data_IF_448718988909
#
_entry.id   IF_448718988909
#
_cell.length_a   1.000
_cell.length_b   1.000
_cell.length_c   1.000
_cell.angle_alpha   90.00
_cell.angle_beta   90.00
_cell.angle_gamma   90.00
#
_symmetry.space_group_name_H-M   'P 1'
#
loop_
_entity.id
_entity.type
_entity.pdbx_description
1 polymer ?
#
# COMPACT_ATOMS: atom_id res chain seq x y z
N UNK A 1 -36.25 -12.64 -55.54
CA UNK A 1 -36.84 -12.76 -54.36
C UNK A 1 -36.27 -14.18 -53.19
N UNK A 2 -35.41 -14.96 -53.27
CA UNK A 2 -34.37 -15.66 -52.84
C UNK A 2 -33.10 -15.24 -52.28
N UNK A 3 -32.41 -14.59 -53.40
CA UNK A 3 -31.44 -14.05 -52.89
C UNK A 3 -31.18 -12.63 -52.29
N UNK A 4 -32.07 -12.08 -52.72
CA UNK A 4 -32.48 -10.74 -51.28
C UNK A 4 -32.88 -10.93 -50.15
N UNK A 5 -33.46 -12.22 -49.39
CA UNK A 5 -33.85 -13.04 -48.09
C UNK A 5 -32.09 -13.21 -47.61
N UNK A 6 -31.29 -13.78 -48.21
CA UNK A 6 -30.24 -14.71 -47.77
C UNK A 6 -29.00 -13.21 -47.95
N UNK A 7 -28.92 -12.36 -48.48
CA UNK A 7 -28.34 -11.06 -48.35
C UNK A 7 -28.64 -10.27 -47.27
N UNK A 8 -30.07 -9.96 -46.65
CA UNK A 8 -30.66 -9.96 -45.39
C UNK A 8 -30.50 -10.71 -44.42
N UNK A 9 -30.38 -11.79 -43.86
CA UNK A 9 -29.90 -12.75 -43.72
C UNK A 9 -27.92 -12.33 -42.87
N UNK A 10 -27.16 -12.63 -44.07
CA UNK A 10 -25.83 -12.42 -43.73
C UNK A 10 -25.44 -10.73 -43.07
N UNK A 11 -26.39 -9.94 -43.36
CA UNK A 11 -26.17 -8.61 -42.85
C UNK A 11 -26.92 -8.79 -41.37
N UNK A 12 -27.74 -9.27 -40.88
CA UNK A 12 -28.25 -9.33 -39.86
C UNK A 12 -27.38 -10.63 -38.78
N UNK A 13 -26.73 -11.16 -39.30
CA UNK A 13 -25.69 -12.04 -38.56
C UNK A 13 -24.26 -11.15 -38.41
N UNK A 14 -23.98 -10.24 -39.41
CA UNK A 14 -22.75 -9.86 -39.03
C UNK A 14 -22.78 -8.23 -38.03
N UNK A 15 -24.27 -7.99 -38.16
CA UNK A 15 -24.89 -6.85 -37.24
C UNK A 15 -24.67 -7.00 -35.63
N UNK A 16 -24.97 -8.77 -35.40
CA UNK A 16 -25.34 -9.08 -33.67
C UNK A 16 -23.65 -9.76 -32.79
N UNK A 17 -22.71 -9.34 -33.69
CA UNK A 17 -21.54 -9.58 -32.90
C UNK A 17 -20.69 -7.96 -32.96
N UNK A 18 -21.24 -7.36 -32.96
CA UNK A 18 -20.50 -5.74 -31.75
C UNK A 18 -20.58 -6.29 -30.55
N UNK A 19 -19.85 -6.92 -30.58
CA UNK A 19 -19.48 -7.00 -28.73
C UNK A 19 -18.70 -5.28 -28.21
N UNK A 20 -19.66 -4.92 -27.34
CA UNK A 20 -18.40 -3.92 -26.69
C UNK A 20 -17.40 -4.18 -25.90
N UNK A 21 -16.25 -3.86 -26.87
CA UNK A 21 -15.17 -4.10 -26.15
C UNK A 21 -14.83 -3.27 -25.18
N UNK A 22 -15.32 -3.13 -23.70
CA UNK A 22 -14.92 -1.95 -22.71
C UNK A 22 -13.54 -2.41 -22.56
N UNK A 23 -12.37 -1.63 -22.44
CA UNK A 23 -11.23 -1.17 -22.57
C UNK A 23 -11.17 -1.84 -21.16
N UNK A 24 -10.42 -2.61 -20.38
CA UNK A 24 -10.06 -2.52 -18.93
C UNK A 24 -9.40 -1.38 -18.48
N UNK A 25 -9.65 -0.30 -17.28
CA UNK A 25 -8.74 0.63 -17.06
C UNK A 25 -7.24 0.38 -16.88
N UNK A 26 -6.37 1.13 -17.18
CA UNK A 26 -4.96 0.57 -17.22
C UNK A 26 -4.60 2.14 -17.41
N UNK A 27 -3.54 1.98 -16.66
CA UNK A 27 -2.40 3.08 -16.53
C UNK A 27 -1.48 2.59 -17.04
N UNK A 28 -1.34 3.62 -18.10
CA UNK A 28 0.05 3.61 -18.99
C UNK A 28 0.93 4.30 -18.36
N UNK A 29 2.41 3.53 -17.77
CA UNK A 29 3.12 4.01 -17.40
C UNK A 29 4.07 4.47 -17.86
N UNK A 30 4.90 4.30 -19.00
CA UNK A 30 5.95 4.16 -20.23
C UNK A 30 5.85 5.65 -21.20
N UNK A 31 4.66 6.51 -20.74
CA UNK A 31 4.09 7.68 -21.31
C UNK A 31 5.03 9.07 -20.42
N UNK A 32 5.73 9.82 -20.33
CA UNK A 32 6.14 10.69 -20.09
C UNK A 32 5.49 12.12 -19.69
N UNK A 33 4.26 12.16 -19.97
CA UNK A 33 3.49 12.87 -19.65
C UNK A 33 2.25 12.22 -19.24
N UNK A 34 1.61 11.92 -17.99
CA UNK A 34 1.09 10.98 -17.72
C UNK A 34 -0.49 12.16 -16.95
N UNK A 35 -1.22 11.96 -17.29
CA UNK A 35 -2.75 12.47 -16.69
C UNK A 35 -2.76 11.76 -15.62
N UNK A 36 -2.63 11.92 -14.00
CA UNK A 36 -3.05 10.97 -12.76
C UNK A 36 -4.90 10.66 -13.25
N UNK A 37 -5.04 9.16 -12.94
CA UNK A 37 -6.20 8.26 -13.00
C UNK A 37 -6.78 8.96 -11.75
N UNK A 38 -7.78 9.72 -12.03
CA UNK A 38 -9.27 10.14 -10.57
C UNK A 38 -9.35 8.92 -10.44
N UNK A 39 -9.09 8.60 -8.67
CA UNK A 39 -9.52 7.28 -8.38
C UNK A 39 -10.60 7.67 -7.37
N UNK A 40 -11.73 7.50 -6.60
CA UNK A 40 -12.25 7.70 -5.26
C UNK A 40 -11.78 6.24 -4.77
N UNK A 41 -11.16 6.94 -3.03
CA UNK A 41 -11.47 5.92 -2.19
C UNK A 41 -12.61 6.39 -1.36
N UNK A 42 -13.61 5.71 -0.87
CA UNK A 42 -14.49 5.73 0.15
C UNK A 42 -13.74 5.33 1.36
N UNK A 43 -13.79 5.89 2.52
CA UNK A 43 -13.84 5.15 3.93
C UNK A 43 -14.08 3.97 3.80
N UNK A 44 -13.62 2.89 4.54
CA UNK A 44 -14.07 1.80 4.75
C UNK A 44 -15.00 2.01 5.61
N UNK A 45 -16.61 1.23 5.44
CA UNK A 45 -17.45 0.96 5.98
C UNK A 45 -17.48 0.32 7.82
N UNK A 46 -17.99 0.64 8.40
CA UNK A 46 -17.43 -0.29 9.72
C UNK A 46 -19.36 -0.77 10.31
N UNK A 47 -18.98 -2.13 10.78
CA UNK A 47 -20.09 -2.45 11.82
C UNK A 47 -19.97 -1.98 13.39
N UNK A 48 -21.27 -1.72 13.36
CA UNK A 48 -21.86 -0.92 14.62
C UNK A 48 -21.29 -1.78 15.54
N UNK A 49 -21.27 -3.25 15.90
CA UNK A 49 -20.44 -4.22 16.63
C UNK A 49 -18.98 -4.37 16.98
N UNK A 50 -18.10 -3.48 15.85
CA UNK A 50 -16.92 -3.11 16.29
C UNK A 50 -16.33 -2.01 17.09
N UNK A 51 -17.09 -0.93 17.12
CA UNK A 51 -17.13 0.48 17.70
C UNK A 51 -16.72 -0.10 19.56
N UNK A 52 -16.87 -1.32 19.92
CA UNK A 52 -17.34 -1.12 21.64
C UNK A 52 -15.34 -1.83 22.03
N UNK A 53 -14.38 -1.58 20.89
CA UNK A 53 -12.99 -2.63 21.61
C UNK A 53 -12.17 -1.50 21.61
N UNK A 54 -11.80 -0.84 22.57
CA UNK A 54 -10.94 0.17 23.31
C UNK A 54 -9.86 -0.51 23.50
N UNK A 55 -8.99 -1.30 22.62
CA UNK A 55 -7.70 -1.50 22.88
C UNK A 55 -6.26 -0.87 22.61
N UNK A 56 -5.38 0.19 23.05
CA UNK A 56 -4.19 0.49 22.93
C UNK A 56 -4.64 1.51 21.85
N UNK A 57 -5.60 2.69 22.41
CA UNK A 57 -5.39 4.28 22.18
C UNK A 57 -6.19 4.10 20.38
N UNK A 58 -6.43 2.68 20.11
CA UNK A 58 -7.30 3.06 18.64
C UNK A 58 -8.61 3.29 18.83
N UNK A 59 -9.17 4.35 18.65
CA UNK A 59 -10.42 4.73 18.37
C UNK A 59 -11.24 4.40 17.00
N UNK A 60 -11.80 3.08 17.12
CA UNK A 60 -12.00 2.48 16.32
C UNK A 60 -13.23 2.98 15.70
N UNK A 61 -13.86 3.74 15.73
CA UNK A 61 -15.01 4.95 15.32
C UNK A 61 -14.25 5.24 13.55
N UNK A 62 -13.25 5.59 14.14
CA UNK A 62 -12.36 5.87 12.62
C UNK A 62 -11.84 5.23 11.92
N UNK A 63 -11.29 4.21 11.71
CA UNK A 63 -10.50 2.98 11.37
C UNK A 63 -10.71 3.00 10.00
N UNK A 64 -11.75 2.85 9.55
CA UNK A 64 -12.56 3.00 8.25
C UNK A 64 -11.76 4.13 7.54
N UNK A 65 -11.89 5.40 8.10
CA UNK A 65 -11.33 6.81 7.44
C UNK A 65 -10.05 6.55 7.76
N UNK A 66 -9.36 6.24 8.75
CA UNK A 66 -7.60 6.13 8.56
C UNK A 66 -7.36 5.21 7.79
N UNK A 67 -7.60 4.07 7.35
CA UNK A 67 -7.09 3.25 6.39
C UNK A 67 -6.98 3.75 5.06
N UNK A 68 -8.85 3.96 4.71
CA UNK A 68 -8.39 4.98 3.25
C UNK A 68 -8.06 6.32 3.34
N UNK A 69 -7.57 6.72 4.29
CA UNK A 69 -6.23 8.02 4.42
C UNK A 69 -5.06 7.24 3.79
N UNK A 70 -4.53 6.02 4.61
CA UNK A 70 -2.95 5.71 4.10
C UNK A 70 -2.72 5.16 2.74
N UNK A 71 -4.59 4.85 2.26
CA UNK A 71 -4.66 4.47 0.71
C UNK A 71 -4.26 5.68 -0.37
N UNK A 72 -5.29 6.51 0.26
CA UNK A 72 -4.76 7.96 -0.70
C UNK A 72 -3.34 8.31 -0.65
N UNK A 73 -2.72 8.95 0.51
CA UNK A 73 -1.82 9.10 0.56
C UNK A 73 -0.66 8.34 -0.18
N UNK A 74 -0.79 7.15 0.01
CA UNK A 74 0.48 6.10 -0.99
C UNK A 74 0.20 6.18 -2.58
N UNK A 75 -1.46 6.43 -3.01
CA UNK A 75 -2.17 6.79 -4.70
C UNK A 75 -1.70 8.00 -5.21
N UNK A 76 -1.69 9.40 -4.51
CA UNK A 76 -1.14 10.35 -4.40
C UNK A 76 0.46 10.55 -4.56
N UNK A 77 1.57 9.69 -3.33
CA UNK A 77 2.66 9.48 -3.89
C UNK A 77 3.30 8.93 -5.19
N UNK A 78 2.47 8.07 -5.44
CA UNK A 78 3.06 7.30 -6.97
C UNK A 78 2.98 8.51 -8.11
N UNK A 79 2.38 9.19 -8.15
CA UNK A 79 2.21 10.21 -8.97
C UNK A 79 1.10 10.19 -10.50
N UNK A 80 0.58 8.41 -10.37
CA UNK A 80 -0.42 8.26 -11.14
C UNK A 80 -1.98 8.27 -10.98
N UNK A 81 -1.95 8.53 -9.77
CA UNK A 81 -3.42 8.53 -9.19
C UNK A 81 -3.71 10.12 -8.92
N UNK A 82 -5.15 10.53 -9.08
CA UNK A 82 -5.62 11.69 -8.50
C UNK A 82 -6.35 11.24 -7.56
N UNK A 83 -6.48 11.07 -6.05
CA UNK A 83 -7.63 10.81 -5.29
C UNK A 83 -8.98 12.22 -5.08
N UNK A 84 -9.87 11.67 -5.29
CA UNK A 84 -11.00 13.10 -5.25
C UNK A 84 -11.43 12.77 -4.27
N UNK A 85 -11.87 14.40 -3.93
CA UNK A 85 -12.30 15.25 -2.44
C UNK A 85 -13.71 14.29 -1.99
N UNK A 86 -13.44 13.71 -0.52
CA UNK A 86 -14.40 13.22 -0.47
C UNK A 86 -15.85 13.70 0.00
N UNK A 87 -15.96 15.02 -0.08
CA UNK A 87 -16.91 16.11 0.18
C UNK A 87 -17.47 15.96 -1.00
N UNK A 88 -17.21 14.98 -2.54
CA UNK A 88 -17.93 15.25 -3.20
C UNK A 88 -18.27 14.31 -3.28
N UNK A 89 -18.28 12.96 -2.76
CA UNK A 89 -19.14 12.03 -2.44
C UNK A 89 -20.57 11.89 -2.41
N UNK A 90 -21.61 11.39 -2.96
CA UNK A 90 -22.59 10.98 -2.75
C UNK A 90 -23.55 10.25 -2.51
N UNK A 91 -22.69 9.05 -2.27
CA UNK A 91 -23.06 7.95 -1.90
C UNK A 91 -22.66 7.46 -0.54
N UNK A 92 -23.17 7.36 0.52
CA UNK A 92 -22.34 6.97 1.63
C UNK A 92 -21.70 5.50 1.98
N UNK A 93 -20.47 5.55 2.63
CA UNK A 93 -19.50 4.18 2.49
C UNK A 93 -20.34 3.15 2.55
N UNK A 94 -21.36 2.81 3.70
CA UNK A 94 -22.25 2.02 4.25
C UNK A 94 -22.81 1.14 3.17
N UNK A 95 -23.43 2.18 1.93
CA UNK A 95 -24.19 1.68 1.20
C UNK A 95 -23.04 1.61 -0.17
N UNK A 96 -22.18 2.31 -0.51
CA UNK A 96 -21.43 1.79 -1.56
C UNK A 96 -20.59 0.44 -1.50
N UNK A 97 -20.08 0.10 -0.22
CA UNK A 97 -19.72 -0.97 0.21
C UNK A 97 -20.13 -2.10 -0.40
N UNK A 98 -21.76 -2.28 -0.09
CA UNK A 98 -22.73 -3.20 -0.68
C UNK A 98 -22.78 -3.10 -2.30
N UNK A 99 -23.39 -2.18 -2.73
CA UNK A 99 -23.52 -1.88 -3.97
C UNK A 99 -23.16 -0.74 -4.14
N UNK A 100 -22.09 0.15 -5.52
CA UNK A 100 -22.28 1.10 -5.98
C UNK A 100 -23.01 1.73 -6.88
N UNK A 101 -23.49 2.82 -6.86
CA UNK A 101 -24.49 3.55 -7.64
C UNK A 101 -22.95 4.40 -8.61
N UNK A 102 -22.77 3.40 -10.11
CA UNK A 102 -21.68 3.58 -10.88
C UNK A 102 -21.66 5.38 -11.31
N UNK A 103 -23.42 5.86 -11.60
CA UNK A 103 -23.81 6.84 -12.19
C UNK A 103 -23.33 7.96 -11.41
N UNK A 104 -23.38 7.97 -9.69
CA UNK A 104 -22.96 8.75 -9.03
C UNK A 104 -21.33 9.17 -8.79
N UNK A 105 -20.93 8.17 -9.13
CA UNK A 105 -19.53 7.91 -8.99
C UNK A 105 -18.59 9.00 -10.12
N UNK A 106 -19.10 8.40 -11.67
CA UNK A 106 -18.93 8.88 -12.52
C UNK A 106 -19.23 10.82 -12.60
N UNK A 107 -20.27 11.05 -11.97
CA UNK A 107 -20.81 12.88 -12.45
C UNK A 107 -19.63 13.41 -11.21
N UNK A 108 -18.55 12.58 -10.94
CA UNK A 108 -17.66 13.16 -10.20
C UNK A 108 -16.21 13.05 -10.68
N UNK A 109 -16.41 12.49 -11.97
CA UNK A 109 -15.46 12.10 -12.63
C UNK A 109 -14.50 10.68 -12.55
N UNK A 110 -14.83 10.48 -11.62
CA UNK A 110 -14.46 9.00 -10.77
C UNK A 110 -13.63 7.95 -12.06
N UNK A 111 -12.91 7.34 -12.24
CA UNK A 111 -12.54 5.81 -13.17
C UNK A 111 -12.50 5.01 -12.32
N UNK A 112 -11.81 4.68 -11.25
CA UNK A 112 -12.10 4.02 -10.51
C UNK A 112 -12.24 4.12 -9.52
N UNK A 113 -12.85 3.08 -8.07
CA UNK A 113 -13.58 3.54 -6.82
C UNK A 113 -12.83 2.14 -6.31
N UNK A 114 -12.47 2.57 -4.65
CA UNK A 114 -12.27 1.73 -3.74
C UNK A 114 -13.12 1.89 -2.73
N UNK A 115 -14.24 0.43 -2.32
CA UNK A 115 -14.59 0.29 -1.42
C UNK A 115 -14.74 -0.99 -0.15
N UNK A 116 -15.02 -0.65 1.10
CA UNK A 116 -14.53 -1.85 1.55
C UNK A 116 -15.35 -1.51 2.92
N UNK A 117 -14.90 -2.79 3.79
CA UNK A 117 -15.69 -3.24 5.03
C UNK A 117 -14.68 -3.19 5.99
N UNK A 118 -14.87 -2.70 7.24
CA UNK A 118 -14.05 -2.97 8.60
C UNK A 118 -14.66 -4.05 9.41
N UNK A 119 -14.14 -5.00 10.03
CA UNK A 119 -14.80 -5.90 11.04
C UNK A 119 -13.60 -6.07 12.09
N UNK A 120 -13.72 -6.21 13.34
CA UNK A 120 -13.05 -6.35 14.92
C UNK A 120 -13.75 -7.52 15.42
N UNK A 121 -13.40 -9.03 15.47
CA UNK A 121 -13.89 -9.75 15.96
C UNK A 121 -12.94 -10.75 16.15
N UNK A 122 -13.05 -11.22 17.84
CA UNK A 122 -11.91 -11.78 18.55
C UNK A 122 -10.56 -11.35 18.26
N UNK A 123 -10.51 -10.46 18.55
CA UNK A 123 -9.27 -9.10 18.74
C UNK A 123 -8.92 -9.09 17.21
N UNK A 124 -9.19 -9.90 16.58
CA UNK A 124 -8.83 -9.72 14.83
C UNK A 124 -9.49 -8.73 14.23
N UNK A 125 -8.09 -7.96 13.29
CA UNK A 125 -8.68 -6.75 12.37
C UNK A 125 -8.80 -7.49 11.27
N UNK A 126 -10.48 -7.65 10.31
CA UNK A 126 -10.59 -8.04 9.20
C UNK A 126 -10.83 -7.11 8.35
N UNK A 127 -10.26 -6.20 7.24
CA UNK A 127 -10.49 -5.59 6.36
C UNK A 127 -10.60 -6.14 4.64
N UNK A 128 -12.01 -6.02 4.41
CA UNK A 128 -12.58 -6.34 2.79
C UNK A 128 -12.69 -5.35 1.88
N UNK A 129 -11.93 -5.50 0.89
CA UNK A 129 -12.29 -4.14 0.03
C UNK A 129 -12.28 -4.54 -1.39
N UNK A 130 -12.89 -3.38 -2.11
CA UNK A 130 -13.36 -3.80 -3.34
C UNK A 130 -12.55 -2.71 -4.47
N UNK A 131 -12.15 -2.68 -5.81
CA UNK A 131 -11.94 -1.89 -6.78
C UNK A 131 -12.36 -2.44 -7.52
N UNK A 132 -13.21 -1.00 -8.23
CA UNK A 132 -14.35 -1.33 -9.18
C UNK A 132 -13.97 -0.14 -10.14
N UNK A 133 -14.00 -0.67 -12.00
CA UNK A 133 -14.25 0.06 -12.93
C UNK A 133 -15.26 0.98 -12.70
N UNK A 134 -15.77 2.19 -12.83
CA UNK A 134 -16.83 2.91 -12.59
C UNK A 134 -17.11 3.06 -13.77
N UNK A 135 -16.38 3.21 -15.15
CA UNK A 135 -16.86 3.16 -16.79
C UNK A 135 -17.42 1.84 -16.98
N UNK A 136 -16.92 1.22 -16.41
CA UNK A 136 -17.73 -0.21 -17.30
C UNK A 136 -18.26 -0.79 -16.20
N UNK A 137 -18.96 -0.14 -15.30
CA UNK A 137 -19.88 -0.73 -13.53
C UNK A 137 -19.63 -1.82 -13.55
N UNK A 138 -18.12 -2.76 -13.23
CA UNK A 138 -18.08 -4.06 -12.93
C UNK A 138 -16.70 -4.05 -11.79
N UNK A 139 -16.49 -5.22 -11.52
CA UNK A 139 -15.87 -5.05 -10.13
C UNK A 139 -14.40 -5.48 -10.84
N UNK A 140 -13.12 -5.07 -10.47
CA UNK A 140 -12.20 -5.49 -11.03
C UNK A 140 -11.03 -6.26 -10.17
N UNK A 141 -11.41 -6.29 -9.03
CA UNK A 141 -11.10 -6.74 -7.58
C UNK A 141 -11.62 -7.07 -6.48
N UNK A 142 -11.74 -8.08 -5.87
CA UNK A 142 -12.08 -8.29 -4.24
C UNK A 142 -11.01 -9.25 -3.62
N UNK A 143 -11.04 -8.60 -2.06
CA UNK A 143 -9.77 -9.23 -1.22
C UNK A 143 -10.45 -9.17 -0.24
N UNK A 144 -9.68 -9.80 1.22
CA UNK A 144 -9.96 -9.23 2.40
C UNK A 144 -8.74 -9.95 3.35
N UNK A 145 -8.04 -9.46 4.03
CA UNK A 145 -7.10 -9.37 5.04
C UNK A 145 -7.61 -9.58 6.42
N UNK A 146 -6.86 -10.76 7.01
CA UNK A 146 -7.20 -10.91 8.65
C UNK A 146 -5.82 -10.49 9.36
N UNK A 147 -5.72 -9.92 10.75
CA UNK A 147 -4.90 -9.66 10.87
C UNK A 147 -4.87 -8.92 12.24
N UNK A 148 -3.64 -8.84 13.22
CA UNK A 148 -3.75 -7.95 14.65
C UNK A 148 -4.40 -6.76 14.02
N UNK A 149 -5.40 -5.85 15.51
CA UNK A 149 -5.62 -4.41 15.49
C UNK A 149 -4.67 -3.22 14.97
N UNK A 150 -3.00 -3.65 15.40
CA UNK A 150 -2.22 -2.72 15.46
C UNK A 150 -1.53 -2.54 14.02
N UNK A 151 -1.56 -4.03 13.29
CA UNK A 151 -1.21 -3.79 11.46
C UNK A 151 -2.23 -3.52 11.06
N UNK A 152 -3.34 -2.20 11.64
CA UNK A 152 -4.26 -1.63 10.10
C UNK A 152 -3.63 -0.77 9.11
N UNK A 153 -2.52 -0.13 9.32
CA UNK A 153 -1.52 0.64 8.38
C UNK A 153 -1.23 0.21 7.55
N UNK A 154 -0.55 -0.94 7.99
CA UNK A 154 -0.02 -2.04 6.95
C UNK A 154 -1.07 -2.35 6.31
N UNK A 155 -2.36 -3.38 6.49
CA UNK A 155 -2.99 -3.21 5.29
C UNK A 155 -3.41 -2.21 4.47
N UNK A 156 -3.41 -1.13 5.46
CA UNK A 156 -3.10 0.29 3.92
C UNK A 156 -2.42 -0.10 2.31
N UNK A 157 -1.45 -0.15 2.89
CA UNK A 157 -0.25 -0.38 2.43
C UNK A 157 -0.40 -1.26 1.27
N UNK A 158 -0.70 -2.91 2.17
CA UNK A 158 -1.22 -3.79 1.13
C UNK A 158 -2.17 -3.84 0.28
N UNK A 159 -3.37 -3.53 0.60
CA UNK A 159 -4.61 -2.67 -0.45
C UNK A 159 -4.15 -1.85 -1.38
N UNK A 160 -3.16 -0.79 -1.07
CA UNK A 160 -2.85 -0.22 -1.86
C UNK A 160 -1.58 -0.72 -3.14
N UNK A 161 -1.00 -1.09 -2.71
CA UNK A 161 0.11 -2.66 -3.17
C UNK A 161 -1.09 -3.63 -4.60
N UNK A 162 -2.00 -4.05 -4.10
CA UNK A 162 -2.82 -4.67 -4.76
C UNK A 162 -3.97 -4.00 -5.75
N UNK A 163 -4.33 -2.29 -5.72
CA UNK A 163 -4.75 -1.79 -6.23
C UNK A 163 -3.95 -1.00 -7.44
N UNK A 164 -2.57 -1.15 -6.82
CA UNK A 164 -1.45 -0.38 -7.82
C UNK A 164 -1.00 -1.50 -8.98
N UNK A 165 -0.75 -2.55 -8.57
CA UNK A 165 -0.90 -4.04 -9.55
C UNK A 165 -1.98 -4.17 -10.74
N UNK A 166 -3.03 -4.23 -10.06
CA UNK A 166 -4.40 -4.56 -10.44
C UNK A 166 -4.30 -3.19 -11.93
N UNK A 167 -4.03 -1.91 -11.66
CA UNK A 167 -4.49 -0.78 -12.67
C UNK A 167 -2.91 -0.47 -13.35
N UNK A 168 -2.21 -1.18 -13.47
CA UNK A 168 -0.18 -0.95 -13.70
C UNK A 168 0.00 -1.75 -14.46
N UNK A 169 -0.68 -2.76 -13.79
CA UNK A 169 0.40 -4.29 -14.15
C UNK A 169 1.78 -4.26 -13.66
N UNK A 170 2.42 -3.42 -12.54
CA UNK A 170 3.32 -3.49 -11.89
C UNK A 170 3.37 -3.57 -10.65
N UNK A 171 4.48 -4.50 -9.97
CA UNK A 171 4.20 -4.77 -8.76
C UNK A 171 4.45 -3.44 -7.33
N UNK A 172 3.39 -3.39 -6.93
CA UNK A 172 3.24 -2.62 -5.76
C UNK A 172 4.62 -2.80 -5.14
N UNK A 173 4.80 -1.47 -4.22
CA UNK A 173 5.62 -0.85 -3.15
C UNK A 173 5.72 -0.29 -2.05
N UNK A 174 4.50 -0.31 -1.61
CA UNK A 174 3.65 0.48 -0.74
C UNK A 174 4.12 -0.27 0.64
N UNK A 175 4.25 -1.51 0.50
CA UNK A 175 4.38 -2.52 1.74
C UNK A 175 6.06 -2.61 2.27
N UNK A 176 6.58 -1.62 2.06
CA UNK A 176 7.90 -1.17 2.11
C UNK A 176 8.45 -0.45 3.41
N UNK A 177 9.49 -0.71 4.52
CA UNK A 177 10.01 0.02 5.07
C UNK A 177 12.09 0.56 4.69
N UNK A 178 11.62 1.28 5.62
CA UNK A 178 13.40 1.94 5.64
C UNK A 178 14.21 2.58 6.64
N UNK A 179 14.78 1.57 6.62
CA UNK A 179 15.70 1.86 7.53
C UNK A 179 17.01 2.95 7.21
N UNK A 180 16.96 3.40 8.45
CA UNK A 180 18.10 5.18 8.42
C UNK A 180 18.72 5.27 9.86
N UNK A 181 19.86 5.80 9.85
CA UNK A 181 20.34 6.39 10.99
C UNK A 181 19.73 7.71 11.18
N UNK A 182 18.80 7.86 12.28
CA UNK A 182 18.48 8.74 13.00
C UNK A 182 19.41 9.67 14.50
N UNK A 183 19.87 11.03 13.32
CA UNK A 183 20.79 11.75 14.38
C UNK A 183 20.24 13.02 15.32
N UNK A 184 20.57 12.52 16.63
CA UNK A 184 19.87 13.51 17.72
C UNK A 184 20.87 14.21 18.26
N UNK A 185 20.10 15.52 19.11
CA UNK A 185 21.48 16.27 19.71
C UNK A 185 22.39 17.44 18.70
N UNK A 186 23.18 18.38 19.38
CA UNK A 186 23.87 19.39 19.36
C UNK A 186 24.97 19.15 17.93
N UNK A 187 25.69 19.75 17.42
CA UNK A 187 26.79 19.15 16.27
C UNK A 187 27.79 18.40 17.02
N UNK A 188 28.03 19.27 18.18
CA UNK A 188 29.08 18.78 18.58
C UNK A 188 29.03 17.57 19.36
N UNK A 189 28.20 16.87 19.57
CA UNK A 189 27.25 15.71 20.63
C UNK A 189 26.45 14.55 20.04
N UNK A 190 26.32 14.73 18.73
CA UNK A 190 25.42 13.95 17.82
C UNK A 190 24.91 12.33 18.25
N UNK A 191 23.77 11.87 19.24
CA UNK A 191 23.22 10.71 19.18
C UNK A 191 23.01 9.82 18.04
N UNK A 192 23.35 8.89 17.53
CA UNK A 192 22.97 8.05 16.51
C UNK A 192 22.19 7.07 16.67
N UNK A 193 21.14 6.71 15.75
CA UNK A 193 20.77 5.27 16.13
C UNK A 193 19.82 4.69 15.11
N UNK A 194 19.96 3.47 14.49
CA UNK A 194 19.38 2.73 13.68
C UNK A 194 18.14 2.57 14.34
N UNK A 195 17.18 3.21 13.14
CA UNK A 195 15.36 3.39 13.26
C UNK A 195 15.14 2.80 12.20
N UNK A 196 14.27 2.05 11.94
CA UNK A 196 13.31 2.00 10.66
C UNK A 196 11.85 2.80 11.01
N UNK A 197 11.00 2.79 10.09
CA UNK A 197 9.92 3.28 9.66
C UNK A 197 8.94 2.83 8.30
N UNK A 198 7.55 2.87 8.28
CA UNK A 198 7.09 2.77 7.14
C UNK A 198 7.83 3.49 5.77
N UNK A 199 7.25 3.11 4.62
CA UNK A 199 7.86 3.69 3.70
C UNK A 199 6.91 5.71 3.69
N UNK A 200 6.48 6.02 4.53
CA UNK A 200 5.51 6.73 4.24
C UNK A 200 5.76 7.81 5.32
N UNK A 201 6.65 7.31 6.14
CA UNK A 201 7.73 7.86 7.52
C UNK A 201 6.47 7.64 8.98
N UNK A 202 5.93 6.85 8.55
CA UNK A 202 5.11 6.27 9.99
C UNK A 202 6.00 5.32 10.47
N UNK A 203 5.25 4.54 11.86
CA UNK A 203 5.45 3.53 12.98
C UNK A 203 7.48 3.64 12.95
N UNK A 204 8.26 4.89 13.20
CA UNK A 204 9.35 5.20 13.78
C UNK A 204 9.59 3.81 14.80
N UNK A 205 10.83 3.33 14.73
CA UNK A 205 10.70 1.99 15.75
C UNK A 205 12.25 2.20 15.93
N UNK A 206 12.91 2.61 16.67
CA UNK A 206 14.35 2.71 16.95
C UNK A 206 14.97 0.63 17.22
N UNK A 207 16.04 0.66 16.58
CA UNK A 207 16.48 -0.37 16.86
C UNK A 207 18.06 -0.49 17.58
N UNK A 208 18.53 0.65 17.72
CA UNK A 208 19.41 0.52 19.00
C UNK A 208 19.46 1.83 19.81
N UNK A 209 20.08 1.78 21.24
CA UNK A 209 20.26 2.91 21.69
C UNK A 209 20.87 4.14 21.72
N UNK A 210 21.80 3.87 20.93
CA UNK A 210 22.63 5.20 20.65
C UNK A 210 23.59 5.38 21.67
N UNK A 211 23.93 4.50 22.10
CA UNK A 211 25.41 4.54 23.04
C UNK A 211 27.13 4.03 22.36
N UNK A 212 26.62 3.88 21.14
CA UNK A 212 27.07 3.77 19.59
C UNK A 212 27.27 4.62 18.84
N UNK A 213 28.14 4.80 17.65
CA UNK A 213 28.06 5.34 16.63
C UNK A 213 28.02 4.15 15.49
N UNK A 214 26.50 4.28 14.60
CA UNK A 214 26.21 3.29 13.83
C UNK A 214 26.01 3.59 12.49
N UNK A 215 26.50 3.23 11.34
CA UNK A 215 26.58 3.65 9.95
C UNK A 215 26.00 2.92 8.89
N UNK A 216 25.79 3.51 7.63
CA UNK A 216 25.41 2.90 6.59
C UNK A 216 24.64 1.06 6.91
N UNK A 217 23.68 1.33 7.15
CA UNK A 217 22.70 0.54 7.19
C UNK A 217 22.17 0.07 6.09
N UNK A 218 22.03 -1.35 5.79
CA UNK A 218 21.32 -1.74 4.24
C UNK A 218 20.34 -2.86 4.77
N UNK A 219 19.39 -3.08 4.10
CA UNK A 219 18.44 -4.21 3.87
C UNK A 219 18.65 -5.38 3.12
N UNK A 220 18.70 -6.69 3.78
CA UNK A 220 18.77 -7.86 2.77
C UNK A 220 17.64 -7.56 1.61
N UNK A 221 17.83 -8.03 0.92
CA UNK A 221 16.83 -7.99 -0.76
C UNK A 221 15.50 -8.98 -0.48
N UNK A 222 15.93 -10.29 0.24
CA UNK A 222 15.24 -10.81 0.35
C UNK A 222 14.64 -11.35 1.73
N UNK A 223 15.00 -10.98 3.25
CA UNK A 223 14.10 -11.11 3.92
C UNK A 223 14.32 -9.79 4.69
N UNK A 224 14.52 -10.03 6.09
CA UNK A 224 14.33 -8.89 7.50
C UNK A 224 15.67 -8.80 7.85
N UNK A 225 16.40 -9.13 7.45
CA UNK A 225 17.93 -9.06 8.17
C UNK A 225 18.39 -7.90 7.39
N UNK A 226 19.49 -7.05 8.27
CA UNK A 226 19.89 -5.36 8.27
C UNK A 226 21.37 -5.90 8.45
N UNK A 227 22.26 -5.37 7.78
CA UNK A 227 23.12 -5.37 8.02
C UNK A 227 23.76 -3.65 7.96
N UNK A 228 24.83 -3.80 9.22
CA UNK A 228 25.21 -2.13 8.95
C UNK A 228 26.57 -2.16 9.77
N UNK A 229 26.87 -1.22 10.16
CA UNK A 229 28.35 -0.87 10.68
C UNK A 229 28.30 -0.06 12.27
N UNK A 230 28.92 -0.79 13.66
CA UNK A 230 29.17 -0.27 14.39
C UNK A 230 30.22 0.06 14.92
N UNK A 231 30.58 1.02 16.14
CA UNK A 231 31.68 1.25 16.93
C UNK A 231 31.68 0.97 18.07
N UNK A 232 31.07 -0.48 18.24
CA UNK A 232 30.82 -0.99 19.98
C UNK A 232 32.05 -1.02 20.10
N UNK A 233 32.34 -0.42 21.40
CA UNK A 233 33.81 -0.14 22.27
C UNK A 233 34.82 0.28 21.31
N UNK A 234 34.72 1.02 20.48
CA UNK A 234 35.70 2.16 19.69
C UNK A 234 36.19 1.12 18.50
N UNK A 235 35.51 -0.17 18.19
CA UNK A 235 35.97 -1.26 17.13
C UNK A 235 34.90 -0.73 15.97
N UNK A 236 35.30 -0.35 15.14
CA UNK A 236 34.34 -0.52 13.76
C UNK A 236 34.62 -2.14 13.49
N UNK A 237 32.99 -2.49 13.28
CA UNK A 237 32.86 -3.82 12.86
C UNK A 237 31.55 -4.09 11.97
N UNK A 238 31.08 -5.02 11.18
CA UNK A 238 29.59 -5.41 10.84
C UNK A 238 28.87 -5.51 11.11
N UNK A 239 27.75 -5.61 11.75
CA UNK A 239 27.13 -6.47 12.41
C UNK A 239 25.47 -7.06 11.32
N UNK A 240 25.07 -8.33 11.50
CA UNK A 240 23.85 -8.69 10.83
C UNK A 240 22.76 -8.30 11.97
N UNK A 241 21.30 -7.36 11.59
CA UNK A 241 20.59 -7.51 12.93
C UNK A 241 18.94 -8.37 12.38
N UNK A 242 18.39 -9.08 12.62
CA UNK A 242 17.05 -9.61 12.20
C UNK A 242 16.20 -8.85 12.79
N UNK A 243 15.70 -8.45 12.47
CA UNK A 243 14.43 -7.27 12.87
C UNK A 243 13.20 -7.76 13.30
N UNK A 244 13.13 -9.32 13.28
CA UNK A 244 12.21 -9.75 13.80
C UNK A 244 11.97 -10.28 14.98
N UNK A 245 13.59 -10.80 15.69
CA UNK A 245 14.07 -11.79 16.37
C UNK A 245 14.73 -10.31 17.53
N UNK A 246 15.27 -9.58 16.79
CA UNK A 246 16.20 -8.46 17.33
C UNK A 246 17.88 -9.23 18.10
N UNK A 247 17.89 -9.88 17.05
CA UNK A 247 19.09 -11.21 17.39
C UNK A 247 20.20 -10.08 16.58
N UNK A 248 21.29 -10.01 17.16
CA UNK A 248 22.26 -9.25 16.43
C UNK A 248 23.77 -10.22 16.37
N UNK A 249 24.47 -10.28 15.17
CA UNK A 249 25.83 -11.07 14.93
C UNK A 249 26.69 -9.82 14.88
N UNK A 250 28.18 -10.58 14.64
CA UNK A 250 29.21 -9.79 13.85
C UNK A 250 29.20 -10.61 12.77
N UNK A 251 29.43 -9.68 11.80
CA UNK A 251 29.97 -10.55 10.79
C UNK A 251 31.49 -10.65 9.96
N UNK A 252 31.88 -11.77 10.76
CA UNK A 252 33.32 -12.04 10.78
C UNK A 252 34.36 -10.95 11.33
N UNK A 253 35.63 -11.41 12.00
CA UNK A 253 36.77 -11.02 12.65
C UNK A 253 37.64 -10.82 11.42
N UNK A 254 37.67 -9.55 10.55
CA UNK A 254 38.45 -9.04 9.53
C UNK A 254 39.64 -8.42 10.33
N UNK A 255 40.91 -8.68 10.17
CA UNK A 255 41.94 -7.37 10.15
C UNK A 255 41.63 -6.32 9.64
N UNK A 256 41.93 -5.53 10.33
CA UNK A 256 41.78 -3.81 10.15
C UNK A 256 40.24 -3.62 9.84
N UNK A 257 40.02 -1.90 8.84
CA UNK A 257 38.94 -1.19 9.12
C UNK A 257 37.79 -2.19 8.04
N UNK A 258 36.50 -1.78 8.45
CA UNK A 258 35.43 -2.71 7.83
C UNK A 258 34.39 -2.12 7.61
N UNK A 259 34.11 -1.48 6.60
CA UNK A 259 32.78 -0.45 6.09
C UNK A 259 32.25 -1.03 5.12
N UNK A 260 31.02 0.70 4.87
CA UNK A 260 29.93 0.01 4.11
C UNK A 260 29.57 -1.54 3.02
N UNK A 261 28.98 -2.27 4.13
CA UNK A 261 28.77 -3.53 3.98
C UNK A 261 27.21 -3.59 3.22
N UNK A 262 27.69 -4.60 2.34
CA UNK A 262 26.03 -4.52 1.03
C UNK A 262 25.90 -6.56 0.89
N UNK A 263 24.59 -6.54 1.08
CA UNK A 263 23.96 -7.75 0.36
C UNK A 263 24.61 -8.16 -1.08
N UNK A 264 24.59 -9.35 -1.33
CA UNK A 264 24.15 -9.50 -3.13
C UNK A 264 23.24 -9.31 -3.24
N UNK A 265 22.75 -9.46 -4.79
CA UNK A 265 21.30 -9.41 -5.02
C UNK A 265 19.95 -10.36 -4.54
N UNK A 266 20.77 -11.84 -4.74
CA UNK A 266 19.63 -13.15 -4.10
C UNK A 266 20.01 -13.41 -2.21
N UNK A 267 20.65 -11.96 -1.81
CA UNK A 267 20.93 -12.16 -0.46
C UNK A 267 21.73 -12.86 0.69
#
# INVERSE_FOLDING_TARGET
>A
MKIINFLTVICIFFLSNISSSFSLIEVDITRGNLNPLPIAVSPLSQDNKSKKISQNNLNVEDLGLEIAKVIENNLIQSGLFNPLSKDAFLQKPDIAHLKPRFEDWSLIKAQALITGKVLIEDDKLKVEFRLWDVLAAREMLALAFTTVPSNWRRVGHIITDKVYERLTGEKGYFDTRIIYVSEEGPKTQRVKKLAIMDQDGFNIQYLTLGDELVLTPRFNPTNQMVTYMSYFRNLPRVYLLDIETGIQEVVGDFPGMTFAPRFSPDG
#
